data_IF_909520499245
#
_entry.id   IF_909520499245
#
_cell.length_a   1.000
_cell.length_b   1.000
_cell.length_c   1.000
_cell.angle_alpha   90.00
_cell.angle_beta   90.00
_cell.angle_gamma   90.00
#
_symmetry.space_group_name_H-M   'P 1'
#
loop_
_entity.id
_entity.type
_entity.pdbx_description
1 polymer ?
#
# COMPACT_ATOMS: atom_id res chain seq x y z
N UNK A 1 -20.41 71.26 -27.64
CA UNK A 1 -20.19 71.11 -26.32
C UNK A 1 -20.42 69.62 -25.82
N UNK A 2 -19.56 68.90 -25.28
CA UNK A 2 -20.31 67.38 -25.15
C UNK A 2 -20.44 67.54 -23.49
N UNK A 3 -21.92 66.90 -22.93
CA UNK A 3 -21.86 66.05 -21.66
C UNK A 3 -22.04 64.91 -21.92
N UNK A 4 -22.03 64.46 -20.56
CA UNK A 4 -22.03 62.71 -20.40
C UNK A 4 -23.40 61.96 -20.02
N UNK A 5 -23.84 61.08 -21.02
CA UNK A 5 -25.30 60.56 -20.70
C UNK A 5 -24.39 59.14 -19.43
N UNK A 6 -25.32 59.08 -18.14
CA UNK A 6 -24.75 58.00 -17.27
C UNK A 6 -26.14 57.18 -17.00
N UNK A 7 -25.92 55.31 -17.40
CA UNK A 7 -27.26 54.59 -17.05
C UNK A 7 -27.47 54.48 -15.57
N UNK A 8 -28.44 54.33 -14.46
CA UNK A 8 -28.48 54.03 -13.25
C UNK A 8 -28.41 52.26 -13.72
N UNK A 9 -27.52 51.85 -12.53
CA UNK A 9 -27.49 50.03 -12.20
C UNK A 9 -28.74 49.89 -11.59
N UNK A 10 -29.34 48.86 -12.69
CA UNK A 10 -30.74 48.73 -11.99
C UNK A 10 -30.42 47.13 -10.60
N UNK A 11 -30.97 47.04 -9.63
CA UNK A 11 -30.78 45.88 -8.55
C UNK A 11 -31.57 44.55 -9.57
N UNK A 12 -31.04 43.65 -9.70
CA UNK A 12 -31.93 42.55 -9.86
C UNK A 12 -32.28 41.66 -8.69
N UNK A 13 -33.45 41.47 -8.47
CA UNK A 13 -34.24 40.75 -7.24
C UNK A 13 -33.28 39.35 -6.97
N UNK A 14 -32.96 39.58 -6.03
CA UNK A 14 -32.73 37.64 -5.15
C UNK A 14 -33.50 36.98 -5.10
N UNK A 15 -33.12 35.94 -5.51
CA UNK A 15 -34.40 34.64 -5.54
C UNK A 15 -33.81 33.78 -4.25
N UNK A 16 -35.06 33.43 -3.91
CA UNK A 16 -34.98 33.08 -2.49
C UNK A 16 -34.85 30.81 -2.56
N UNK A 17 -33.81 30.94 -1.57
CA UNK A 17 -33.58 29.42 -1.59
C UNK A 17 -34.46 28.16 -1.43
N UNK A 18 -35.37 28.68 -1.85
CA UNK A 18 -36.99 27.69 -1.76
C UNK A 18 -37.50 27.51 -2.70
N UNK A 19 -37.19 27.67 -3.84
CA UNK A 19 -37.76 27.73 -5.08
C UNK A 19 -37.11 26.94 -6.19
N UNK A 20 -36.43 25.93 -5.65
CA UNK A 20 -35.31 25.11 -6.29
C UNK A 20 -36.34 23.63 -6.76
N UNK A 21 -37.10 23.19 -8.01
CA UNK A 21 -37.38 21.54 -8.02
C UNK A 21 -36.72 20.41 -7.49
N UNK A 22 -37.47 19.47 -6.91
CA UNK A 22 -37.11 18.58 -6.60
C UNK A 22 -36.32 17.91 -7.74
N UNK A 23 -35.12 17.78 -7.65
CA UNK A 23 -34.78 16.66 -8.55
C UNK A 23 -34.30 15.05 -8.53
N UNK A 24 -35.28 14.30 -8.40
CA UNK A 24 -35.38 12.77 -8.15
C UNK A 24 -34.37 12.06 -9.29
N UNK A 25 -33.24 11.37 -8.08
CA UNK A 25 -32.06 10.54 -9.01
C UNK A 25 -32.48 9.09 -8.97
N UNK A 26 -32.29 8.41 -10.14
CA UNK A 26 -32.76 7.17 -10.54
C UNK A 26 -32.32 5.98 -9.46
N UNK A 27 -33.26 5.11 -8.95
CA UNK A 27 -32.95 4.20 -8.23
C UNK A 27 -31.97 3.12 -9.06
N UNK A 28 -31.38 2.29 -8.00
CA UNK A 28 -30.18 1.61 -8.43
C UNK A 28 -30.64 0.25 -8.99
N UNK A 29 -29.84 -0.16 -10.22
CA UNK A 29 -30.43 -1.54 -11.22
C UNK A 29 -29.11 -2.37 -10.19
N UNK A 30 -29.55 -3.83 -9.65
CA UNK A 30 -29.17 -4.50 -9.65
C UNK A 30 -29.28 -6.15 -10.47
N UNK A 31 -28.11 -6.20 -10.99
CA UNK A 31 -27.97 -7.51 -11.78
C UNK A 31 -27.22 -8.67 -11.13
N UNK A 32 -28.01 -9.43 -10.53
CA UNK A 32 -27.42 -10.20 -9.79
C UNK A 32 -27.00 -11.55 -10.51
N UNK A 33 -25.45 -11.24 -10.80
CA UNK A 33 -24.43 -12.49 -11.13
C UNK A 33 -24.17 -13.05 -10.29
N UNK A 34 -23.30 -14.48 -11.06
CA UNK A 34 -23.44 -15.58 -9.85
C UNK A 34 -22.22 -15.43 -8.43
N UNK A 35 -21.59 -13.75 -8.66
CA UNK A 35 -20.51 -13.47 -7.88
C UNK A 35 -21.77 -12.80 -6.59
N UNK A 36 -22.87 -12.34 -6.98
CA UNK A 36 -23.75 -12.23 -5.85
C UNK A 36 -23.88 -13.26 -4.42
N UNK A 37 -23.72 -14.45 -4.72
CA UNK A 37 -23.23 -15.86 -3.79
C UNK A 37 -22.29 -15.40 -3.24
N UNK A 38 -21.18 -15.38 -3.67
CA UNK A 38 -20.02 -15.47 -3.08
C UNK A 38 -19.68 -14.15 -2.50
N UNK A 39 -20.06 -13.09 -2.78
CA UNK A 39 -20.25 -11.41 -2.05
C UNK A 39 -21.41 -11.78 -0.75
N UNK A 40 -22.65 -12.44 -0.91
CA UNK A 40 -23.26 -12.49 0.44
C UNK A 40 -22.64 -13.56 1.27
N UNK A 41 -21.49 -14.83 0.75
CA UNK A 41 -20.81 -15.20 2.20
C UNK A 41 -19.44 -14.78 2.52
N UNK A 42 -18.73 -13.46 1.89
CA UNK A 42 -17.59 -12.38 2.60
C UNK A 42 -18.72 -11.36 2.98
N UNK A 43 -20.16 -10.98 2.95
CA UNK A 43 -20.40 -10.20 3.55
C UNK A 43 -21.04 -10.41 5.17
N UNK A 44 -21.48 -11.81 4.83
CA UNK A 44 -21.70 -12.68 6.18
C UNK A 44 -20.92 -12.99 6.93
N UNK A 45 -19.64 -13.64 6.57
CA UNK A 45 -18.20 -13.79 6.86
C UNK A 45 -17.69 -12.35 8.06
N UNK A 46 -17.57 -11.31 7.16
CA UNK A 46 -17.47 -9.91 7.73
C UNK A 46 -18.55 -9.36 8.68
N UNK A 47 -19.58 -9.65 8.59
CA UNK A 47 -20.86 -9.26 9.52
C UNK A 47 -20.73 -10.24 11.24
N UNK A 48 -20.14 -11.54 10.90
CA UNK A 48 -19.80 -12.44 12.06
C UNK A 48 -18.79 -11.97 12.84
N UNK A 49 -17.50 -11.69 11.88
CA UNK A 49 -15.93 -11.23 12.62
C UNK A 49 -16.48 -9.87 13.56
N UNK A 50 -17.18 -8.86 12.83
CA UNK A 50 -17.51 -7.67 13.51
C UNK A 50 -18.32 -7.89 15.22
N UNK A 51 -19.74 -8.23 14.89
CA UNK A 51 -20.39 -9.11 16.00
C UNK A 51 -19.12 -10.08 16.77
N UNK A 52 -18.24 -11.07 16.12
CA UNK A 52 -17.21 -11.17 17.11
C UNK A 52 -16.13 -10.90 18.04
N UNK A 53 -15.53 -9.64 17.07
CA UNK A 53 -14.78 -8.83 17.68
C UNK A 53 -15.49 -7.87 19.04
N UNK A 54 -16.49 -7.27 18.71
CA UNK A 54 -17.43 -6.53 19.49
C UNK A 54 -17.50 -7.60 20.98
N UNK A 55 -18.39 -8.80 20.95
CA UNK A 55 -18.53 -9.38 22.07
C UNK A 55 -16.95 -9.58 22.63
N UNK A 56 -15.77 -10.01 22.25
CA UNK A 56 -14.64 -10.28 22.96
C UNK A 56 -14.04 -9.26 23.57
N UNK A 57 -14.35 -7.91 22.87
CA UNK A 57 -14.16 -6.60 23.70
C UNK A 57 -14.77 -6.33 25.06
N UNK A 58 -16.36 -6.61 24.90
CA UNK A 58 -17.26 -6.69 25.74
C UNK A 58 -16.90 -7.32 27.39
N UNK A 59 -16.30 -8.92 26.77
CA UNK A 59 -16.01 -10.21 27.38
C UNK A 59 -14.80 -9.52 28.00
N UNK A 60 -13.70 -8.69 27.32
CA UNK A 60 -12.14 -8.69 28.30
C UNK A 60 -12.70 -7.21 29.02
N UNK A 61 -13.44 -6.23 28.98
CA UNK A 61 -13.85 -5.45 29.70
C UNK A 61 -14.32 -5.69 31.01
N UNK A 62 -15.08 -6.87 31.34
CA UNK A 62 -15.89 -7.20 32.46
C UNK A 62 -15.34 -9.02 32.82
N UNK A 63 -13.69 -9.52 31.95
CA UNK A 63 -13.55 -10.38 33.44
C UNK A 63 -12.31 -10.36 33.95
N UNK A 64 -11.88 -10.96 35.15
CA UNK A 64 -10.88 -11.26 35.87
C UNK A 64 -10.07 -11.94 35.07
N UNK A 65 -8.72 -11.80 35.48
CA UNK A 65 -7.67 -12.21 34.92
C UNK A 65 -7.64 -13.68 34.51
N UNK A 66 -8.31 -14.67 34.59
CA UNK A 66 -8.01 -15.37 34.19
C UNK A 66 -9.24 -15.59 32.43
N UNK A 67 -9.87 -14.68 32.55
CA UNK A 67 -10.54 -14.93 31.63
C UNK A 67 -10.39 -13.87 30.21
N UNK A 68 -9.60 -12.98 30.41
CA UNK A 68 -8.47 -12.29 29.81
C UNK A 68 -7.40 -13.19 29.12
N UNK A 69 -6.94 -14.23 29.30
CA UNK A 69 -6.39 -15.77 28.70
C UNK A 69 -6.79 -16.19 27.96
N UNK A 70 -8.61 -16.72 27.98
CA UNK A 70 -9.27 -16.78 27.34
C UNK A 70 -10.18 -16.29 25.92
N UNK A 71 -10.18 -14.78 26.15
CA UNK A 71 -10.47 -14.23 25.55
C UNK A 71 -9.17 -13.65 24.08
N UNK A 72 -7.78 -14.07 24.87
CA UNK A 72 -6.86 -13.50 23.90
C UNK A 72 -6.54 -15.02 23.03
N UNK A 73 -6.50 -16.18 23.48
CA UNK A 73 -6.63 -17.39 23.00
C UNK A 73 -7.66 -17.36 21.58
N UNK A 74 -8.30 -17.01 22.34
CA UNK A 74 -10.05 -16.97 21.13
C UNK A 74 -9.54 -16.11 20.03
N UNK A 75 -9.12 -15.27 20.52
CA UNK A 75 -9.02 -13.92 19.25
C UNK A 75 -8.23 -14.37 18.42
N UNK A 76 -6.54 -15.07 18.70
CA UNK A 76 -5.66 -15.92 18.41
C UNK A 76 -5.78 -16.68 17.79
N UNK A 77 -7.03 -17.87 17.54
CA UNK A 77 -7.23 -18.62 16.99
C UNK A 77 -8.36 -18.18 16.14
N UNK A 78 -9.27 -16.84 16.15
CA UNK A 78 -9.69 -16.66 14.90
C UNK A 78 -9.23 -15.75 14.15
N UNK A 79 -7.87 -14.95 14.37
CA UNK A 79 -7.20 -14.53 13.80
C UNK A 79 -6.44 -15.59 12.43
N UNK A 80 -5.88 -16.88 13.26
CA UNK A 80 -5.42 -17.79 12.96
C UNK A 80 -6.27 -18.32 11.45
N UNK A 81 -8.14 -18.83 12.31
CA UNK A 81 -8.79 -19.30 11.41
C UNK A 81 -9.13 -18.40 9.90
N UNK A 82 -8.87 -16.99 10.11
CA UNK A 82 -9.25 -16.16 9.42
C UNK A 82 -7.50 -15.39 8.10
N UNK A 83 -6.52 -15.49 8.89
CA UNK A 83 -5.50 -15.72 8.07
C UNK A 83 -5.43 -17.41 7.04
N UNK A 84 -6.05 -18.58 7.96
CA UNK A 84 -5.82 -19.42 7.09
C UNK A 84 -6.90 -19.21 5.46
N UNK A 85 -8.14 -18.77 6.28
CA UNK A 85 -9.17 -18.62 5.09
C UNK A 85 -8.63 -17.51 3.89
N UNK A 86 -8.04 -16.41 4.00
CA UNK A 86 -7.22 -15.23 3.34
C UNK A 86 -6.52 -15.99 2.64
N UNK A 87 -5.52 -17.20 3.08
CA UNK A 87 -4.73 -17.81 2.18
C UNK A 87 -5.34 -19.32 1.52
N UNK A 88 -6.20 -19.49 2.00
CA UNK A 88 -7.35 -20.02 0.92
C UNK A 88 -7.80 -19.55 -0.80
N UNK A 89 -8.37 -18.46 -0.43
CA UNK A 89 -8.89 -17.80 -1.14
C UNK A 89 -7.44 -16.73 -2.21
N UNK A 90 -6.30 -17.00 -1.28
CA UNK A 90 -5.08 -16.86 -2.34
C UNK A 90 -4.63 -17.82 -3.24
N UNK A 91 -4.72 -18.75 -2.46
CA UNK A 91 -4.30 -19.78 -2.94
C UNK A 91 -5.19 -20.92 -3.96
N UNK A 92 -5.91 -20.92 -3.72
CA UNK A 92 -7.70 -21.00 -5.08
C UNK A 92 -7.14 -20.01 -6.32
N UNK A 93 -6.57 -18.75 -6.30
CA UNK A 93 -6.74 -17.76 -7.28
C UNK A 93 -5.55 -17.59 -7.89
N UNK A 94 -4.33 -18.35 -7.45
CA UNK A 94 -3.06 -18.94 -7.66
C UNK A 94 -3.00 -19.84 -8.50
N UNK A 95 -4.08 -21.05 -7.55
CA UNK A 95 -4.14 -22.33 -8.05
C UNK A 95 -4.88 -22.03 -9.93
N UNK A 96 -6.01 -21.45 -10.19
CA UNK A 96 -6.95 -20.97 -10.74
C UNK A 96 -6.15 -20.32 -11.86
N UNK A 97 -4.43 -19.67 -11.60
CA UNK A 97 -3.92 -18.74 -12.58
C UNK A 97 -2.80 -19.85 -12.91
N UNK A 98 -2.06 -20.79 -12.42
CA UNK A 98 -1.39 -21.90 -12.56
C UNK A 98 -2.06 -22.86 -13.57
N UNK A 99 -3.59 -23.40 -13.44
CA UNK A 99 -4.32 -24.38 -14.26
C UNK A 99 -4.47 -23.97 -15.17
N UNK A 100 -4.39 -22.72 -15.75
CA UNK A 100 -4.45 -22.29 -16.75
C UNK A 100 -3.38 -22.57 -18.28
N UNK A 101 -2.55 -23.35 -17.40
CA UNK A 101 -1.56 -23.63 -18.31
C UNK A 101 -1.51 -25.35 -18.68
N UNK A 102 -2.57 -25.78 -19.23
CA UNK A 102 -2.60 -27.24 -19.17
C UNK A 102 -3.66 -27.85 -19.81
N UNK A 103 -3.80 -27.28 -21.58
CA UNK A 103 -4.96 -27.44 -22.13
C UNK A 103 -4.77 -26.93 -23.62
N UNK A 104 -4.37 -27.00 -24.26
CA UNK A 104 -4.28 -27.34 -26.15
C UNK A 104 -3.63 -28.40 -26.99
N UNK A 105 -4.11 -29.40 -27.57
CA UNK A 105 -3.66 -29.92 -28.20
C UNK A 105 -5.04 -30.48 -29.63
N UNK A 106 -4.03 -30.28 -30.59
CA UNK A 106 -4.97 -31.31 -32.21
C UNK A 106 -3.97 -30.23 -33.27
N UNK A 107 -3.28 -31.09 -33.68
CA UNK A 107 -3.03 -30.84 -35.29
C UNK A 107 -3.47 -30.75 -36.64
N UNK A 108 -3.02 -30.58 -38.16
CA UNK A 108 -2.17 -31.65 -38.43
C UNK A 108 -1.38 -30.91 -39.62
N UNK A 109 -0.15 -31.32 -40.39
CA UNK A 109 0.70 -31.00 -40.88
C UNK A 109 1.42 -30.10 -41.41
N UNK A 110 2.13 -29.74 -42.31
CA UNK A 110 2.92 -30.79 -43.25
C UNK A 110 4.64 -30.02 -43.03
N UNK A 111 5.77 -30.81 -43.85
CA UNK A 111 5.80 -32.31 -44.35
C UNK A 111 7.64 -32.13 -45.01
N UNK A 112 8.04 -33.36 -45.03
CA UNK A 112 9.50 -33.50 -45.66
C UNK A 112 10.82 -33.20 -45.05
N UNK A 113 11.71 -34.03 -45.66
CA UNK A 113 12.92 -34.17 -45.20
C UNK A 113 13.61 -35.14 -44.22
N UNK A 114 13.77 -36.09 -44.11
CA UNK A 114 14.78 -36.86 -45.18
C UNK A 114 16.42 -36.76 -44.62
N UNK A 115 17.04 -37.98 -44.61
CA UNK A 115 18.48 -37.92 -44.52
C UNK A 115 18.82 -38.28 -42.66
N UNK A 116 19.16 -39.50 -42.25
CA UNK A 116 20.29 -40.75 -43.43
C UNK A 116 21.38 -41.11 -42.16
N UNK A 117 21.52 -42.34 -42.17
CA UNK A 117 22.34 -43.49 -42.12
C UNK A 117 23.43 -43.47 -40.51
N UNK A 118 22.95 -44.27 -39.53
CA UNK A 118 24.40 -45.40 -39.12
C UNK A 118 25.67 -45.40 -39.83
N UNK A 119 26.40 -46.13 -38.33
CA UNK A 119 27.68 -46.35 -38.91
C UNK A 119 29.21 -46.60 -38.19
N UNK A 120 29.17 -47.61 -36.61
CA UNK A 120 30.62 -47.87 -36.64
C UNK A 120 31.82 -47.55 -36.30
N UNK A 121 32.80 -48.30 -35.53
CA UNK A 121 33.84 -48.03 -34.78
C UNK A 121 34.81 -49.08 -35.18
N UNK A 122 36.13 -48.08 -35.38
CA UNK A 122 37.21 -48.99 -34.92
C UNK A 122 38.52 -47.65 -34.23
N UNK A 123 38.89 -47.34 -33.53
CA UNK A 123 40.11 -49.38 -32.45
C UNK A 123 41.18 -48.99 -32.32
N UNK A 124 41.75 -49.45 -31.17
CA UNK A 124 43.56 -49.55 -30.82
C UNK A 124 44.01 -48.56 -30.95
N UNK A 125 45.24 -48.25 -29.77
CA UNK A 125 45.62 -49.54 -28.90
C UNK A 125 46.66 -48.98 -28.17
N UNK A 126 47.13 -49.38 -26.67
CA UNK A 126 48.62 -48.83 -26.24
C UNK A 126 48.71 -49.53 -24.89
N UNK A 127 49.60 -50.68 -24.14
CA UNK A 127 49.73 -51.21 -22.82
C UNK A 127 50.72 -50.55 -21.71
N UNK A 128 50.88 -50.20 -21.00
CA UNK A 128 51.73 -51.48 -20.00
C UNK A 128 53.15 -51.67 -20.31
N UNK A 129 53.84 -52.52 -19.44
CA UNK A 129 53.95 -52.07 -18.03
C UNK A 129 55.98 -52.07 -18.05
N UNK A 130 56.17 -51.91 -16.36
CA UNK A 130 56.96 -52.61 -15.92
C UNK A 130 58.59 -51.47 -16.03
N UNK A 131 59.26 -52.00 -15.26
CA UNK A 131 61.08 -52.25 -15.64
C UNK A 131 61.76 -51.70 -14.30
N UNK A 132 63.30 -52.52 -13.91
CA UNK A 132 63.95 -52.27 -12.76
C UNK A 132 65.61 -52.40 -12.79
N UNK A 133 66.44 -51.90 -12.24
CA UNK A 133 67.53 -52.21 -11.97
C UNK A 133 68.48 -50.74 -12.59
N UNK A 134 70.03 -50.29 -12.05
CA UNK A 134 70.55 -50.89 -11.05
C UNK A 134 71.84 -49.66 -10.52
N UNK A 135 72.32 -49.97 -9.49
CA UNK A 135 73.47 -49.52 -8.66
C UNK A 135 75.37 -49.06 -9.57
N UNK A 136 75.74 -48.45 -8.83
CA UNK A 136 77.11 -49.18 -7.90
C UNK A 136 77.57 -48.77 -6.97
N UNK A 137 78.29 -49.55 -5.99
CA UNK A 137 79.68 -49.26 -4.98
C UNK A 137 79.90 -47.90 -5.21
N UNK A 138 80.93 -47.79 -3.87
CA UNK A 138 81.81 -48.67 -2.94
C UNK A 138 81.78 -47.71 -1.11
N UNK A 139 82.50 -48.90 -0.72
CA UNK A 139 83.48 -48.26 0.82
C UNK A 139 84.51 -48.43 0.47
N UNK A 140 85.44 -47.66 2.33
CA UNK A 140 86.24 -48.60 2.52
C UNK A 140 86.02 -47.63 4.32
N UNK A 141 85.72 -48.94 5.49
CA UNK A 141 87.42 -49.28 6.11
C UNK A 141 88.15 -47.78 6.51
N UNK A 142 88.31 -47.71 8.19
CA UNK A 142 88.44 -48.50 9.33
C UNK A 142 88.46 -47.87 10.49
N UNK A 143 88.39 -49.09 11.67
CA UNK A 143 89.08 -48.54 12.77
C UNK A 143 88.78 -47.57 13.65
N UNK A 144 88.92 -47.77 15.13
CA UNK A 144 88.84 -48.55 16.36
C UNK A 144 88.78 -47.92 17.57
N UNK A 145 88.92 -48.24 18.78
CA UNK A 145 88.95 -47.78 19.89
C UNK A 145 87.66 -46.88 20.76
N UNK A 146 87.28 -47.28 22.22
CA UNK A 146 87.57 -48.27 23.00
C UNK A 146 86.92 -48.74 24.26
N UNK A 147 86.01 -49.32 25.03
CA UNK A 147 85.78 -49.65 26.39
C UNK A 147 86.14 -48.56 27.41
N UNK A 148 85.20 -48.67 27.90
CA UNK A 148 85.10 -48.86 29.95
C UNK A 148 83.83 -49.32 29.87
N UNK A 149 83.42 -50.62 30.64
CA UNK A 149 82.41 -51.04 31.33
C UNK A 149 82.15 -50.62 33.04
N UNK A 150 80.89 -50.33 33.57
CA UNK A 150 80.33 -50.18 34.40
C UNK A 150 78.79 -50.47 34.02
N UNK A 151 77.74 -51.42 34.48
CA UNK A 151 77.29 -51.98 35.20
C UNK A 151 76.44 -51.26 36.32
N UNK A 152 74.71 -51.56 35.77
CA UNK A 152 73.77 -52.00 36.90
C UNK A 152 72.42 -52.31 36.16
N UNK A 153 71.69 -53.16 36.53
CA UNK A 153 70.96 -54.13 35.65
C UNK A 153 69.56 -52.69 35.96
N UNK A 154 68.91 -53.02 34.51
CA UNK A 154 67.60 -53.03 35.00
C UNK A 154 66.56 -53.48 34.19
N UNK A 155 65.63 -54.22 34.74
CA UNK A 155 64.77 -55.72 34.09
C UNK A 155 63.75 -55.40 33.14
N UNK A 156 63.60 -56.43 31.71
CA UNK A 156 62.82 -56.46 30.70
C UNK A 156 61.31 -55.52 30.30
N UNK A 157 61.45 -54.87 29.12
CA UNK A 157 60.29 -53.99 28.85
C UNK A 157 58.65 -54.92 29.08
N UNK A 158 57.91 -54.03 29.40
CA UNK A 158 56.58 -53.94 29.24
C UNK A 158 56.03 -52.86 28.18
N UNK A 159 55.23 -53.84 27.71
CA UNK A 159 54.15 -53.02 26.69
C UNK A 159 53.33 -52.18 26.74
N UNK A 160 53.35 -50.99 26.30
CA UNK A 160 52.71 -49.89 26.41
C UNK A 160 50.78 -50.07 26.59
N UNK A 161 50.21 -49.99 27.54
CA UNK A 161 48.90 -50.25 27.74
C UNK A 161 48.19 -49.44 26.87
N UNK A 162 46.66 -49.76 26.06
CA UNK A 162 45.86 -48.90 25.27
C UNK A 162 45.57 -47.65 26.68
N UNK A 163 45.08 -46.48 25.69
CA UNK A 163 44.50 -45.20 27.05
C UNK A 163 43.20 -45.79 27.69
N UNK A 164 43.02 -46.04 28.73
CA UNK A 164 41.72 -46.13 28.87
C UNK A 164 40.94 -44.80 29.32
N UNK A 165 39.71 -45.69 28.56
CA UNK A 165 38.87 -44.09 27.86
C UNK A 165 37.67 -44.31 29.21
N UNK A 166 37.86 -42.68 29.75
CA UNK A 166 37.32 -42.43 31.04
C UNK A 166 35.86 -42.34 31.27
N UNK A 167 35.33 -42.61 32.20
CA UNK A 167 33.84 -42.89 31.54
C UNK A 167 33.12 -41.27 31.59
N UNK A 168 31.93 -41.31 30.83
CA UNK A 168 31.53 -39.98 30.84
C UNK A 168 30.76 -40.06 31.59
N UNK A 169 30.91 -39.30 32.69
CA UNK A 169 29.62 -39.19 33.55
C UNK A 169 28.44 -38.37 33.58
N UNK A 170 27.32 -38.26 34.13
CA UNK A 170 26.03 -38.45 33.54
C UNK A 170 25.62 -36.98 33.02
N UNK A 171 25.61 -36.44 31.60
CA UNK A 171 25.35 -35.65 31.29
C UNK A 171 24.08 -34.69 31.78
N UNK A 172 24.38 -34.01 32.70
CA UNK A 172 23.08 -33.08 33.28
C UNK A 172 22.01 -32.83 31.78
N UNK A 173 21.16 -33.39 31.32
CA UNK A 173 20.29 -32.56 30.90
C UNK A 173 20.35 -31.15 30.70
N UNK A 174 20.83 -30.54 29.70
CA UNK A 174 20.75 -28.88 29.24
C UNK A 174 19.09 -28.46 29.58
N UNK A 175 18.38 -27.80 30.59
CA UNK A 175 17.27 -27.42 30.49
C UNK A 175 16.81 -26.90 29.82
N UNK A 176 15.83 -27.03 28.84
CA UNK A 176 15.15 -26.61 27.58
C UNK A 176 15.22 -24.77 27.87
N UNK A 177 16.08 -24.47 26.54
CA UNK A 177 15.83 -22.41 26.97
C UNK A 177 14.37 -22.47 26.43
N UNK A 178 13.21 -22.47 26.86
CA UNK A 178 12.09 -22.78 26.86
C UNK A 178 11.47 -21.10 26.34
N UNK A 179 12.57 -20.50 26.22
CA UNK A 179 11.54 -18.65 26.37
C UNK A 179 12.21 -18.18 24.88
N UNK A 180 11.19 -18.14 24.21
CA UNK A 180 11.53 -17.26 22.87
C UNK A 180 12.91 -16.42 22.63
N UNK A 181 13.55 -16.45 21.62
CA UNK A 181 14.89 -16.15 21.69
C UNK A 181 14.51 -14.45 21.31
N UNK A 182 15.48 -13.43 21.73
CA UNK A 182 15.54 -11.87 22.26
C UNK A 182 14.73 -11.50 20.90
N UNK A 183 15.75 -11.61 19.72
CA UNK A 183 15.40 -11.08 18.31
C UNK A 183 13.57 -10.72 17.96
N UNK A 184 13.15 -12.31 18.36
CA UNK A 184 11.97 -12.34 18.38
C UNK A 184 10.84 -12.07 19.52
N UNK A 185 11.19 -11.35 20.46
CA UNK A 185 10.59 -10.67 21.89
C UNK A 185 10.95 -9.36 20.93
N UNK A 186 12.45 -8.98 20.35
CA UNK A 186 12.00 -7.63 20.19
C UNK A 186 11.21 -7.46 18.84
N UNK A 187 11.26 -8.36 17.73
CA UNK A 187 10.20 -8.19 17.10
C UNK A 187 8.44 -8.04 17.12
N UNK A 188 8.43 -8.76 17.86
CA UNK A 188 7.16 -8.44 18.63
C UNK A 188 6.44 -7.37 19.63
N UNK A 189 7.52 -6.73 20.49
CA UNK A 189 7.56 -5.76 21.21
C UNK A 189 7.57 -4.41 20.16
N UNK A 190 8.08 -4.11 18.60
CA UNK A 190 8.04 -3.47 17.89
C UNK A 190 6.66 -4.14 17.07
N UNK A 191 6.39 -4.75 16.67
CA UNK A 191 4.99 -4.84 16.23
C UNK A 191 3.72 -4.00 17.37
N UNK A 192 3.64 -4.78 18.72
CA UNK A 192 2.97 -3.89 19.61
C UNK A 192 2.67 -2.55 19.48
N UNK A 193 4.45 -1.92 19.60
CA UNK A 193 4.05 -0.84 19.37
C UNK A 193 3.79 0.10 18.26
N UNK A 194 4.10 -0.69 17.45
CA UNK A 194 3.55 -0.03 16.17
C UNK A 194 1.93 -0.41 15.73
N UNK A 195 1.59 -1.50 16.48
CA UNK A 195 -0.05 -1.79 16.57
C UNK A 195 -0.77 -0.89 17.21
N UNK A 196 -0.25 -0.30 18.61
CA UNK A 196 -0.88 0.90 19.20
C UNK A 196 -0.73 2.51 18.53
N UNK A 197 0.38 2.15 17.97
CA UNK A 197 0.61 3.59 17.25
C UNK A 197 -0.35 3.97 16.29
N UNK A 198 -0.61 2.67 15.62
CA UNK A 198 -1.60 2.34 14.37
C UNK A 198 -3.63 2.49 15.13
N UNK A 199 -3.53 1.95 15.82
CA UNK A 199 -4.81 1.74 16.83
C UNK A 199 -5.31 3.25 17.93
N UNK A 200 -4.63 3.80 17.84
CA UNK A 200 -5.01 5.09 18.55
C UNK A 200 -5.37 6.04 17.66
N UNK A 201 -5.24 5.84 16.27
CA UNK A 201 -5.70 6.86 15.50
C UNK A 201 -7.83 6.33 15.30
N UNK A 202 -8.08 5.47 16.26
CA UNK A 202 -9.65 5.54 16.15
C UNK A 202 -9.99 6.11 17.45
N UNK A 203 -9.41 6.95 18.40
CA UNK A 203 -9.81 7.57 18.95
C UNK A 203 -9.23 9.19 18.78
N UNK A 204 -7.69 9.04 18.54
CA UNK A 204 -7.07 10.29 18.61
C UNK A 204 -6.60 10.42 16.88
N UNK A 205 -6.88 12.18 16.64
CA UNK A 205 -7.22 13.33 16.99
C UNK A 205 -9.14 12.88 16.56
N UNK A 206 -9.30 14.03 17.29
CA UNK A 206 -11.02 14.06 17.21
C UNK A 206 -11.41 14.76 15.73
N UNK A 207 -12.04 14.00 15.23
CA UNK A 207 -12.29 14.37 13.30
C UNK A 207 -13.90 15.27 13.75
N UNK A 208 -14.52 14.91 14.87
CA UNK A 208 -15.71 15.59 14.95
C UNK A 208 -15.89 16.90 15.06
N UNK A 209 -14.82 17.47 15.60
CA UNK A 209 -14.78 18.85 15.60
C UNK A 209 -15.01 19.80 14.20
N UNK A 210 -14.38 18.75 12.97
CA UNK A 210 -14.61 19.46 11.89
C UNK A 210 -16.03 19.53 11.00
N UNK A 211 -16.53 18.77 11.94
CA UNK A 211 -18.11 19.40 11.50
C UNK A 211 -18.43 20.84 11.36
N UNK A 212 -18.01 21.63 12.55
CA UNK A 212 -18.19 22.60 12.98
C UNK A 212 -17.14 23.67 12.57
N UNK A 213 -15.73 23.19 12.43
CA UNK A 213 -14.55 24.22 13.05
C UNK A 213 -14.03 23.82 11.50
N UNK A 214 -13.09 24.42 10.76
CA UNK A 214 -12.58 24.95 9.54
C UNK A 214 -10.91 24.29 10.46
N UNK A 215 -9.80 23.83 9.52
CA UNK A 215 -8.77 23.38 10.22
C UNK A 215 -7.78 24.79 9.02
N UNK A 216 -7.11 25.57 10.19
CA UNK A 216 -6.32 27.00 9.58
C UNK A 216 -5.58 26.81 9.30
N UNK A 217 -4.76 25.34 9.43
CA UNK A 217 -3.55 24.51 8.87
C UNK A 217 -3.31 23.11 8.92
N UNK A 218 -2.95 22.44 8.25
CA UNK A 218 -2.76 20.67 8.16
C UNK A 218 -1.38 20.30 8.09
N UNK A 219 -1.10 18.93 8.61
CA UNK A 219 0.19 18.55 8.92
C UNK A 219 0.97 18.15 7.05
N UNK A 220 -0.21 18.31 5.91
CA UNK A 220 0.84 18.77 4.55
C UNK A 220 1.04 20.08 4.25
N UNK A 221 0.54 21.17 4.65
CA UNK A 221 0.58 22.64 4.97
C UNK A 221 2.01 22.80 6.14
N UNK A 222 2.02 22.56 6.95
CA UNK A 222 3.36 22.18 7.90
C UNK A 222 4.75 21.55 6.95
N UNK A 223 4.45 20.69 6.39
CA UNK A 223 5.46 19.84 5.56
C UNK A 223 5.52 20.83 4.84
N UNK A 224 5.12 21.57 3.85
CA UNK A 224 5.66 22.86 2.89
C UNK A 224 6.35 23.65 3.20
N UNK A 225 5.42 24.21 4.54
CA UNK A 225 6.27 25.77 4.94
C UNK A 225 7.74 24.64 5.70
N UNK A 226 7.84 23.47 5.81
CA UNK A 226 9.05 23.07 6.00
C UNK A 226 9.95 22.71 4.75
N UNK A 227 9.52 22.29 3.83
CA UNK A 227 10.08 22.50 3.00
C UNK A 227 10.50 24.02 1.97
N UNK A 228 9.79 25.13 2.19
CA UNK A 228 9.64 26.14 1.56
C UNK A 228 11.20 26.88 2.31
N UNK A 229 10.92 26.62 4.38
CA UNK A 229 11.94 27.03 4.63
C UNK A 229 13.54 26.15 4.36
N UNK A 230 13.58 25.16 3.88
CA UNK A 230 15.04 24.68 3.46
C UNK A 230 15.19 25.21 2.16
N UNK A 231 14.37 25.76 1.17
CA UNK A 231 14.76 26.52 0.47
C UNK A 231 15.28 28.13 0.38
N UNK A 232 15.08 28.58 1.65
CA UNK A 232 15.29 29.83 1.80
C UNK A 232 13.79 30.82 1.84
N UNK A 233 13.36 30.36 1.16
CA UNK A 233 11.63 30.55 1.19
C UNK A 233 11.15 30.89 2.26
N UNK A 234 10.05 32.37 2.71
CA UNK A 234 9.83 32.12 3.55
C UNK A 234 8.33 31.66 3.78
N UNK A 235 7.39 31.50 4.71
CA UNK A 235 6.31 30.38 4.70
C UNK A 235 5.07 30.61 4.19
N UNK A 236 5.22 31.59 2.92
CA UNK A 236 3.65 32.30 2.37
C UNK A 236 2.95 31.39 1.33
N UNK A 237 1.72 30.88 2.12
CA UNK A 237 1.13 30.04 1.27
C UNK A 237 -0.12 31.42 1.09
N UNK A 238 -1.36 30.58 -0.48
CA UNK A 238 -2.30 31.48 -0.48
C UNK A 238 -3.32 30.28 0.19
N UNK A 239 -4.38 30.99 1.04
CA UNK A 239 -5.50 29.74 1.33
C UNK A 239 -6.53 30.80 1.79
N UNK A 240 -7.65 30.44 0.84
CA UNK A 240 -8.89 31.50 1.15
C UNK A 240 -9.79 30.46 1.54
N UNK A 241 -10.89 30.36 2.52
CA UNK A 241 -11.81 29.66 3.08
C UNK A 241 -12.90 29.90 2.52
N UNK A 242 -13.83 29.09 1.84
CA UNK A 242 -15.34 28.89 0.85
C UNK A 242 -15.96 27.93 1.41
N UNK A 243 -17.21 28.20 1.80
CA UNK A 243 -18.33 27.26 2.04
C UNK A 243 -18.58 26.36 0.02
N UNK A 244 -19.24 25.07 0.31
CA UNK A 244 -19.30 24.61 -0.49
C UNK A 244 -20.18 25.22 -1.88
N UNK A 245 -21.30 26.02 -1.06
CA UNK A 245 -22.62 26.91 -2.06
C UNK A 245 -21.52 27.93 -3.36
N UNK A 246 -20.53 28.78 -2.41
CA UNK A 246 -19.37 29.91 -3.11
C UNK A 246 -18.78 28.60 -3.74
N UNK A 247 -18.70 27.40 -4.07
CA UNK A 247 -17.67 26.67 -5.09
C UNK A 247 -18.78 26.49 -6.51
N UNK A 248 -18.00 26.56 -7.49
CA UNK A 248 -18.96 26.22 -9.15
C UNK A 248 -19.09 24.75 -8.68
N UNK A 249 -20.58 24.38 -9.04
CA UNK A 249 -21.12 22.94 -9.09
C UNK A 249 -20.07 21.99 -10.23
N UNK A 250 -19.70 23.19 -11.49
CA UNK A 250 -18.47 22.68 -12.24
C UNK A 250 -17.15 22.06 -11.47
N UNK A 251 -17.01 22.50 -10.52
CA UNK A 251 -15.64 22.10 -10.22
C UNK A 251 -15.48 21.16 -9.24
N UNK A 252 -17.29 21.28 -8.74
CA UNK A 252 -17.55 20.00 -7.19
C UNK A 252 -17.90 18.92 -8.15
N UNK A 253 -18.59 18.59 -9.48
CA UNK A 253 -18.53 17.95 -10.82
C UNK A 253 -17.14 17.26 -11.16
N UNK A 254 -16.21 18.01 -11.77
CA UNK A 254 -15.08 17.66 -11.97
C UNK A 254 -14.02 17.17 -11.30
N UNK A 255 -14.29 17.81 -10.07
CA UNK A 255 -13.35 17.37 -8.90
C UNK A 255 -13.86 15.50 -8.55
N UNK A 256 -15.13 15.33 -8.01
CA UNK A 256 -15.70 14.17 -8.13
C UNK A 256 -15.40 13.45 -9.62
N UNK A 257 -15.66 13.80 -10.43
CA UNK A 257 -15.30 12.75 -11.72
C UNK A 257 -13.99 12.35 -12.17
N UNK A 258 -12.79 13.13 -11.58
CA UNK A 258 -11.38 13.12 -11.76
C UNK A 258 -10.56 12.48 -10.84
N UNK A 259 -10.82 12.38 -9.36
CA UNK A 259 -10.57 11.60 -8.14
C UNK A 259 -11.36 10.21 -7.65
N UNK A 260 -12.83 10.21 -7.63
CA UNK A 260 -13.93 9.45 -7.05
C UNK A 260 -15.01 9.60 -7.72
N UNK A 261 -15.40 9.17 -8.75
CA UNK A 261 -16.59 9.07 -9.31
C UNK A 261 -17.53 8.55 -8.70
N UNK A 262 -17.51 7.95 -7.83
CA UNK A 262 -18.31 7.27 -6.93
C UNK A 262 -18.68 7.88 -5.59
N UNK A 263 -18.09 9.11 -5.43
CA UNK A 263 -18.04 9.78 -3.65
C UNK A 263 -19.27 9.45 -3.14
N UNK A 264 -19.94 9.89 -3.91
CA UNK A 264 -21.29 10.00 -3.02
C UNK A 264 -22.67 8.64 -3.10
N UNK A 265 -21.58 7.56 -3.29
CA UNK A 265 -22.16 6.04 -3.00
C UNK A 265 -21.59 5.47 -1.86
N UNK A 266 -20.15 5.77 -1.60
CA UNK A 266 -19.71 4.54 -0.66
C UNK A 266 -19.17 5.55 0.18
N UNK A 267 -18.92 4.75 1.53
CA UNK A 267 -18.33 5.18 2.57
C UNK A 267 -17.04 4.91 2.91
N UNK A 268 -16.21 6.00 2.24
CA UNK A 268 -14.77 6.58 2.08
C UNK A 268 -13.80 5.66 1.71
N UNK A 269 -14.51 4.57 1.09
CA UNK A 269 -13.83 2.89 -0.20
C UNK A 269 -14.06 2.86 -1.37
N UNK A 270 -14.18 3.68 -2.30
CA UNK A 270 -14.34 2.27 -3.89
C UNK A 270 -13.69 1.39 -4.16
N UNK A 271 -14.65 0.27 -3.43
CA UNK A 271 -13.77 -1.09 -3.47
C UNK A 271 -13.48 -1.87 -4.73
N UNK A 272 -14.74 -1.63 -5.47
CA UNK A 272 -14.35 -2.13 -7.20
C UNK A 272 -13.68 -0.88 -7.78
N UNK A 273 -13.50 0.00 -7.99
CA UNK A 273 -12.31 1.37 -7.89
C UNK A 273 -10.97 0.77 -7.91
N UNK A 274 -11.10 0.50 -6.65
CA UNK A 274 -9.75 -0.38 -5.88
C UNK A 274 -9.24 -1.52 -6.43
N UNK A 275 -9.78 -2.41 -6.93
CA UNK A 275 -9.95 -3.71 -7.57
C UNK A 275 -9.10 -3.69 -8.77
N UNK A 276 -10.50 -2.84 -9.65
CA UNK A 276 -9.68 -1.77 -10.84
C UNK A 276 -8.34 -1.39 -11.24
N UNK A 277 -7.84 -0.21 -10.33
CA UNK A 277 -6.86 0.01 -10.13
C UNK A 277 -5.67 -0.76 -9.79
N UNK A 278 -5.87 -1.78 -9.08
CA UNK A 278 -4.99 -3.16 -8.59
C UNK A 278 -4.83 -3.68 -10.09
N UNK A 279 -5.85 -3.86 -10.81
CA UNK A 279 -5.92 -5.53 -11.95
C UNK A 279 -5.03 -4.32 -13.18
N UNK A 280 -5.72 -2.96 -12.99
CA UNK A 280 -4.68 -2.20 -14.27
C UNK A 280 -3.21 -2.11 -14.12
N UNK A 281 -2.58 -1.80 -12.98
CA UNK A 281 -1.84 -1.80 -12.57
C UNK A 281 -0.66 -2.90 -12.73
N UNK A 282 -1.21 -3.95 -12.55
CA UNK A 282 -0.60 -5.34 -13.16
C UNK A 282 -0.45 -5.53 -14.24
N UNK A 283 -1.62 -4.97 -14.93
CA UNK A 283 -1.17 -5.44 -16.58
C UNK A 283 -0.52 -4.72 -16.87
N UNK A 284 -0.77 -3.19 -16.60
CA UNK A 284 0.59 -2.29 -17.31
C UNK A 284 1.79 -2.16 -16.33
N UNK A 285 1.97 -3.30 -15.82
CA UNK A 285 3.20 -3.62 -15.56
C UNK A 285 3.85 -2.44 -14.42
N UNK A 286 3.08 -1.44 -14.03
CA UNK A 286 3.20 -0.27 -13.13
C UNK A 286 2.18 0.58 -12.79
N UNK A 287 2.53 1.57 -11.55
CA UNK A 287 1.62 2.60 -10.93
C UNK A 287 0.91 3.38 -12.03
N UNK A 288 -0.15 3.10 -12.96
CA UNK A 288 -0.94 3.79 -13.88
C UNK A 288 -2.26 4.38 -13.20
N UNK A 289 -2.64 3.87 -12.30
CA UNK A 289 -4.12 3.87 -11.75
C UNK A 289 -4.22 4.19 -9.84
N UNK A 290 -4.62 5.39 -9.93
CA UNK A 290 -4.82 5.84 -8.28
C UNK A 290 -6.43 5.11 -7.32
N UNK A 291 -6.53 4.00 -6.65
CA UNK A 291 -7.10 3.59 -5.74
C UNK A 291 -7.24 4.52 -4.70
N UNK A 292 -7.31 5.88 -4.37
CA UNK A 292 -7.88 6.40 -2.69
C UNK A 292 -8.63 7.75 -3.05
N UNK A 293 -9.58 7.32 -2.62
CA UNK A 293 -11.23 8.22 -2.59
C UNK A 293 -10.93 9.34 -2.15
N UNK A 294 -11.65 10.72 -2.10
CA UNK A 294 -11.33 11.94 -1.85
C UNK A 294 -11.58 12.05 -0.54
N UNK A 295 -12.20 11.05 0.44
CA UNK A 295 -11.97 11.03 1.71
C UNK A 295 -10.77 10.45 2.30
N UNK A 296 -9.92 9.83 1.52
CA UNK A 296 -8.60 8.92 2.00
C UNK A 296 -7.45 10.17 1.69
N UNK A 297 -7.72 10.77 0.67
CA UNK A 297 -6.95 12.19 0.08
C UNK A 297 -7.08 13.42 1.73
N UNK A 298 -8.31 13.20 2.07
CA UNK A 298 -8.67 14.30 3.16
C UNK A 298 -7.99 14.05 4.16
N UNK A 299 -8.28 12.43 4.85
CA UNK A 299 -7.27 12.25 6.17
C UNK A 299 -5.78 12.29 5.54
N UNK A 300 -5.54 12.10 4.48
CA UNK A 300 -3.84 12.08 3.96
C UNK A 300 -3.37 13.70 4.18
N UNK A 301 -3.63 14.51 3.96
CA UNK A 301 -3.60 15.94 3.57
C UNK A 301 -3.98 16.88 4.99
N UNK A 302 -5.14 16.30 5.94
CA UNK A 302 -5.40 17.27 7.25
C UNK A 302 -3.86 16.12 8.21
N UNK A 303 -4.03 15.01 8.38
CA UNK A 303 -3.01 14.35 9.53
C UNK A 303 -1.56 13.96 9.23
N UNK A 304 -1.57 13.77 7.90
CA UNK A 304 -0.07 12.97 7.62
C UNK A 304 0.60 13.65 6.49
N UNK A 305 2.33 12.89 5.97
CA UNK A 305 3.20 13.73 4.87
C UNK A 305 2.98 13.03 4.31
N UNK A 306 3.88 13.40 3.05
CA UNK A 306 3.75 12.54 1.69
C UNK A 306 4.82 11.89 2.06
N UNK A 307 5.39 10.87 3.00
CA UNK A 307 5.87 9.74 3.47
C UNK A 307 5.02 8.03 2.86
N UNK A 308 5.69 7.58 2.19
CA UNK A 308 5.28 6.33 1.74
C UNK A 308 5.55 5.28 2.67
N UNK A 309 4.88 4.93 3.41
CA UNK A 309 4.82 3.69 4.65
C UNK A 309 3.56 3.09 4.53
N UNK A 310 3.16 1.60 5.15
CA UNK A 310 2.14 0.91 4.93
C UNK A 310 1.77 1.03 6.05
N UNK A 311 2.33 1.51 7.51
CA UNK A 311 1.54 1.79 8.89
C UNK A 311 1.07 3.18 8.33
N UNK A 312 1.47 3.60 8.02
CA UNK A 312 0.69 5.53 7.33
C UNK A 312 -0.81 5.26 6.63
N UNK A 313 -0.49 4.36 6.04
CA UNK A 313 -2.05 3.78 5.23
C UNK A 313 -2.81 3.32 5.84
N UNK A 314 -2.67 2.77 6.77
CA UNK A 314 -3.60 2.20 7.53
C UNK A 314 -3.84 3.36 8.29
N UNK A 315 -3.47 4.03 8.94
CA UNK A 315 -3.64 5.43 9.54
C UNK A 315 -4.68 6.12 9.08
N UNK A 316 -4.14 6.41 7.28
CA UNK A 316 -5.32 7.28 6.61
C UNK A 316 -6.29 6.36 6.13
N UNK A 317 -6.85 4.99 6.24
CA UNK A 317 -7.74 4.70 6.19
C UNK A 317 -8.48 4.47 7.84
N UNK A 318 -8.39 4.44 8.82
CA UNK A 318 -8.86 4.50 10.19
C UNK A 318 -9.19 6.07 10.09
N UNK A 319 -8.76 6.97 9.84
CA UNK A 319 -9.20 8.13 9.76
C UNK A 319 -10.34 8.70 8.28
N UNK A 320 -9.90 8.02 7.09
CA UNK A 320 -11.22 7.93 6.38
C UNK A 320 -12.51 7.17 7.09
N UNK A 321 -12.46 6.54 7.63
CA UNK A 321 -13.47 5.66 8.04
C UNK A 321 -14.59 6.52 9.19
N UNK A 322 -13.21 7.21 10.10
CA UNK A 322 -13.76 8.22 11.27
C UNK A 322 -14.30 9.33 10.03
N UNK A 323 -13.75 10.36 9.52
CA UNK A 323 -14.21 10.96 8.31
C UNK A 323 -15.49 10.85 7.83
N UNK A 324 -16.03 9.49 7.73
CA UNK A 324 -17.48 9.44 6.74
C UNK A 324 -18.65 9.01 7.91
N UNK A 325 -17.96 8.76 9.16
CA UNK A 325 -18.76 8.16 10.10
C UNK A 325 -19.35 9.04 10.83
N UNK A 326 -18.11 10.16 11.07
CA UNK A 326 -18.59 11.96 11.98
C UNK A 326 -18.93 13.18 11.02
N UNK A 327 -18.75 13.37 9.73
CA UNK A 327 -19.68 13.97 8.90
C UNK A 327 -20.11 13.68 7.57
N UNK A 328 -20.89 14.49 7.09
CA UNK A 328 -21.83 14.47 6.15
C UNK A 328 -20.95 14.49 4.65
N UNK A 329 -21.16 14.13 3.87
CA UNK A 329 -20.55 13.44 2.34
C UNK A 329 -20.60 15.63 1.74
N UNK A 330 -21.25 16.44 2.02
CA UNK A 330 -20.78 17.33 1.70
C UNK A 330 -20.07 18.39 2.31
N UNK A 331 -19.68 18.30 3.15
CA UNK A 331 -18.80 18.68 4.51
C UNK A 331 -17.61 17.69 4.09
N UNK A 332 -17.33 16.52 4.03
CA UNK A 332 -15.93 16.39 3.27
C UNK A 332 -15.78 16.82 2.19
N UNK A 333 -16.45 16.90 1.49
CA UNK A 333 -15.87 17.25 -0.23
C UNK A 333 -15.39 18.73 0.31
N UNK A 334 -16.17 20.11 0.87
CA UNK A 334 -15.96 20.71 1.07
C UNK A 334 -14.78 21.04 1.64
N UNK A 335 -14.59 20.53 3.15
CA UNK A 335 -13.07 20.02 3.79
C UNK A 335 -12.06 20.39 2.37
N UNK A 336 -11.80 18.86 1.38
CA UNK A 336 -11.51 18.68 0.81
C UNK A 336 -10.90 20.05 0.14
N UNK A 337 -12.07 20.39 -0.80
CA UNK A 337 -11.66 21.42 -1.73
C UNK A 337 -11.22 22.74 -1.22
N UNK A 338 -11.09 22.68 0.30
CA UNK A 338 -10.32 23.96 0.86
C UNK A 338 -8.80 23.52 1.05
N UNK A 339 -8.80 22.40 1.74
CA UNK A 339 -7.36 21.87 1.72
C UNK A 339 -6.58 21.40 1.01
N UNK A 340 -6.97 20.85 -0.40
CA UNK A 340 -6.00 20.35 -1.22
C UNK A 340 -5.03 21.17 -2.15
N UNK A 341 -4.02 21.24 -2.41
CA UNK A 341 -2.78 21.92 -2.98
C UNK A 341 -3.18 21.50 -4.52
N UNK A 342 -3.27 23.18 -4.97
CA UNK A 342 -3.71 23.30 -6.01
C UNK A 342 -2.01 23.69 -7.17
N UNK A 343 -1.80 24.51 -6.69
CA UNK A 343 0.03 24.85 -7.34
C UNK A 343 0.79 25.26 -6.00
N UNK A 344 2.29 25.27 -6.11
CA UNK A 344 2.95 25.73 -5.06
C UNK A 344 2.98 26.44 -4.29
N UNK A 345 2.47 26.64 -2.98
CA UNK A 345 2.05 27.51 -1.82
C UNK A 345 0.39 28.14 -2.30
N UNK A 346 -0.26 27.03 -2.86
CA UNK A 346 -1.58 27.60 -3.36
C UNK A 346 -2.65 26.22 -2.93
N UNK A 347 -3.55 26.87 -1.51
CA UNK A 347 -4.43 25.42 -0.77
C UNK A 347 -6.01 26.31 -1.39
N UNK A 348 -6.85 25.19 -1.19
CA UNK A 348 -8.11 25.79 -1.26
C UNK A 348 -8.67 26.39 -2.85
N UNK A 349 -9.97 25.86 -3.42
CA UNK A 349 -10.09 26.11 -4.55
C UNK A 349 -10.48 27.47 -5.00
N UNK A 350 -10.62 29.16 -3.60
CA UNK A 350 -10.77 29.78 -3.78
C UNK A 350 -9.73 30.70 -4.31
N UNK A 351 -8.30 30.33 -3.56
CA UNK A 351 -7.31 30.23 -4.07
C UNK A 351 -6.97 29.72 -5.20
N UNK A 352 -6.83 28.70 -5.34
CA UNK A 352 -6.47 28.16 -6.65
C UNK A 352 -7.49 29.38 -8.75
N UNK A 353 -8.39 29.45 -8.12
CA UNK A 353 -9.19 29.86 -8.81
C UNK A 353 -9.31 31.57 -9.45
N UNK A 354 -8.47 32.03 -7.91
CA UNK A 354 -7.85 33.56 -8.39
C UNK A 354 -6.60 33.40 -8.67
N UNK A 355 -6.00 32.29 -8.14
CA UNK A 355 -4.35 32.44 -8.51
C UNK A 355 -4.03 31.95 -10.35
N UNK A 356 -5.38 31.50 -10.86
CA UNK A 356 -5.27 30.73 -12.22
C UNK A 356 -5.93 31.37 -13.40
N UNK A 357 -7.07 31.59 -12.73
CA UNK A 357 -8.35 32.47 -13.88
C UNK A 357 -8.38 34.32 -13.15
N UNK A 358 -7.84 34.49 -12.19
CA UNK A 358 -8.31 35.64 -11.81
C UNK A 358 -9.42 36.38 -10.93
N UNK A 359 -9.80 35.00 -10.37
CA UNK A 359 -11.51 34.99 -10.64
C UNK A 359 -11.89 33.95 -8.99
N UNK A 360 -13.03 34.03 -8.31
CA UNK A 360 -13.81 33.27 -7.66
C UNK A 360 -14.09 31.86 -7.96
N UNK A 361 -13.75 31.05 -7.19
CA UNK A 361 -14.46 29.80 -7.16
C UNK A 361 -15.79 29.38 -7.66
N UNK A 362 -16.91 30.22 -7.29
CA UNK A 362 -17.92 29.82 -7.81
C UNK A 362 -17.95 30.83 -9.09
N UNK A 363 -17.29 31.05 -9.87
CA UNK A 363 -17.24 31.87 -11.67
C UNK A 363 -16.74 31.23 -12.15
N UNK A 364 -15.89 29.80 -11.96
CA UNK A 364 -15.29 28.61 -12.71
C UNK A 364 -16.61 28.49 -13.98
N UNK A 365 -15.67 27.99 -15.21
CA UNK A 365 -16.46 27.47 -16.13
C UNK A 365 -16.72 25.34 -16.37
N UNK A 366 -17.68 25.09 -16.61
CA UNK A 366 -17.13 23.34 -16.78
C UNK A 366 -15.39 23.35 -17.43
N UNK A 367 -14.84 24.06 -18.33
CA UNK A 367 -13.82 23.77 -18.68
C UNK A 367 -12.69 24.13 -17.82
N UNK A 368 -12.86 25.09 -16.95
CA UNK A 368 -11.72 25.70 -16.03
C UNK A 368 -11.52 24.52 -14.91
N UNK A 369 -12.84 24.32 -14.61
CA UNK A 369 -12.99 23.29 -13.63
C UNK A 369 -12.55 21.91 -13.98
N UNK A 370 -12.63 21.29 -15.37
CA UNK A 370 -12.13 20.25 -15.38
C UNK A 370 -10.37 20.14 -15.82
N UNK A 371 -9.90 21.66 -16.43
CA UNK A 371 -8.60 21.53 -15.96
C UNK A 371 -7.89 21.92 -14.54
N UNK A 372 -8.85 22.40 -13.61
CA UNK A 372 -8.01 22.40 -12.38
C UNK A 372 -8.06 21.20 -12.12
N UNK A 373 -9.56 20.21 -11.81
CA UNK A 373 -9.34 18.78 -11.37
C UNK A 373 -8.72 17.84 -12.49
N UNK A 374 -7.69 18.14 -13.70
CA UNK A 374 -7.14 17.50 -14.44
C UNK A 374 -5.48 17.78 -13.40
N UNK A 375 -5.42 18.57 -12.94
CA UNK A 375 -4.11 19.01 -12.20
C UNK A 375 -3.91 18.20 -10.91
N UNK A 376 -5.11 17.85 -10.28
CA UNK A 376 -4.42 17.36 -8.71
C UNK A 376 -3.87 16.58 -8.19
N UNK A 377 -3.74 15.25 -9.64
CA UNK A 377 -2.84 14.31 -9.08
C UNK A 377 -1.40 14.94 -9.32
N UNK A 378 -0.83 15.76 -9.80
CA UNK A 378 0.48 16.40 -9.56
C UNK A 378 0.49 18.01 -9.70
N UNK A 379 0.25 18.66 -8.75
CA UNK A 379 -0.28 20.23 -8.57
C UNK A 379 1.29 20.94 -9.24
N UNK A 380 2.30 20.44 -8.66
CA UNK A 380 3.58 21.22 -8.24
C UNK A 380 4.40 21.26 -10.20
N UNK A 381 4.00 20.28 -10.89
CA UNK A 381 4.34 19.83 -12.25
C UNK A 381 3.16 20.38 -13.20
N UNK A 382 2.20 20.13 -13.02
CA UNK A 382 0.95 20.67 -14.43
C UNK A 382 0.09 21.77 -13.41
N UNK A 383 0.18 22.90 -14.56
CA UNK A 383 -0.53 23.92 -14.77
C UNK A 383 -1.71 23.81 -15.39
N UNK A 384 -2.56 24.47 -14.71
CA UNK A 384 -4.84 24.18 -15.18
C UNK A 384 -4.81 25.43 -16.23
N UNK A 385 -3.52 26.28 -16.35
CA UNK A 385 -3.17 27.16 -17.60
C UNK A 385 -3.04 26.58 -18.49
N UNK A 386 -1.48 25.98 -18.52
CA UNK A 386 -0.12 25.61 -19.22
C UNK A 386 -0.37 24.49 -20.90
N UNK A 387 -0.05 24.68 -21.47
CA UNK A 387 -0.01 23.50 -22.81
C UNK A 387 0.57 22.05 -22.87
N UNK A 388 0.23 21.82 -21.81
CA UNK A 388 0.85 20.47 -21.60
C UNK A 388 -0.08 19.18 -22.26
N UNK A 389 0.14 18.60 -23.19
CA UNK A 389 -0.81 17.72 -23.95
C UNK A 389 -1.91 16.81 -23.11
N UNK A 390 -0.84 16.29 -22.22
CA UNK A 390 -1.40 15.60 -21.25
C UNK A 390 -2.34 15.53 -20.18
N UNK A 391 -2.28 17.60 -19.54
CA UNK A 391 -3.14 17.81 -18.97
C UNK A 391 -4.34 18.06 -19.71
N UNK A 392 -4.14 18.73 -21.49
CA UNK A 392 -5.21 19.03 -21.86
C UNK A 392 -6.19 17.54 -22.19
N UNK A 393 -5.59 16.42 -22.43
CA UNK A 393 -6.45 15.41 -22.17
C UNK A 393 -6.86 14.75 -21.52
N UNK A 394 -6.23 14.82 -20.30
CA UNK A 394 -7.31 14.61 -18.83
C UNK A 394 -7.84 15.81 -19.17
N UNK A 395 -8.12 16.69 -18.96
CA UNK A 395 -9.17 17.68 -18.93
C UNK A 395 -9.92 17.40 -19.75
N UNK A 396 -10.44 17.14 -20.96
CA UNK A 396 -11.22 17.04 -22.30
C UNK A 396 -11.96 15.50 -21.60
N UNK A 397 -11.25 14.41 -21.36
CA UNK A 397 -11.69 13.63 -20.30
C UNK A 397 -12.76 13.53 -19.58
N UNK A 398 -12.45 14.42 -18.76
CA UNK A 398 -12.98 14.59 -17.34
C UNK A 398 -14.35 15.64 -17.84
N UNK A 399 -13.76 16.93 -18.89
CA UNK A 399 -15.10 17.82 -19.67
C UNK A 399 -16.54 16.77 -19.86
N UNK A 400 -15.85 15.91 -20.83
CA UNK A 400 -16.76 15.56 -21.84
C UNK A 400 -17.98 14.66 -20.79
N UNK A 401 -17.00 13.68 -19.63
CA UNK A 401 -17.93 13.11 -18.56
C UNK A 401 -18.66 14.12 -17.93
N UNK A 402 -18.62 15.32 -17.73
CA UNK A 402 -19.53 16.66 -16.84
C UNK A 402 -20.58 16.45 -18.00
N UNK A 403 -20.02 17.00 -19.24
CA UNK A 403 -21.09 16.91 -20.44
C UNK A 403 -22.54 15.51 -20.12
N UNK A 404 -21.73 15.02 -20.01
CA UNK A 404 -22.80 13.39 -20.33
C UNK A 404 -23.72 13.97 -18.48
N UNK A 405 -23.19 13.94 -18.03
CA UNK A 405 -23.78 13.82 -16.97
C UNK A 405 -24.38 15.17 -15.96
N UNK A 406 -25.02 16.00 -16.84
CA UNK A 406 -24.95 17.43 -16.79
C UNK A 406 -26.11 17.45 -17.98
N UNK A 407 -25.99 16.91 -19.11
CA UNK A 407 -26.96 16.96 -20.32
C UNK A 407 -28.41 15.79 -20.19
N UNK A 408 -27.93 14.82 -19.64
CA UNK A 408 -28.84 13.30 -19.19
C UNK A 408 -29.93 13.26 -18.22
N UNK A 409 -30.85 14.74 -18.12
CA UNK A 409 -31.81 14.89 -17.26
C UNK A 409 -32.58 15.55 -18.17
#
# INVERSE_FOLDING_TARGET
MSSHHTPRRGHAPATSAADLPDIQLPAPHTEGGLTGRALHGVGWLAGRVLRGVALGLTLAVTATGRGIFGALRWLAVSVWRMARGLWAVIAHVVGALLGRKGGKAASPASSAGISGKSGTVPGSGGSQETGTHGGPSASPRDADHRSSPYLSMQPPATSPTPPRKTPQGPTRPRAPRSGWPLAVRLALLVALLMGGDIARYAVWPPVERLEKQNPAVTSFMEYRQAQWARQGRGPSYRQNWVSLGNISRNLVLAVTIAEDDKFWQHEGFDLDGMEEAFLRNIEEGRIAAGGSTITQQLAKNLWFTPEKSLSRKAKEAIMAWRLERELPKKRILELYLNVVEWGDGVFGAEAAARHHYGKSAAALTSWEAARLAAVLPNPLRWSPTGTSRGVQVRASIIHSRMERRMGGG
#
